data_IF_905247675826
#
_entry.id   IF_905247675826
#
_cell.length_a   1.000
_cell.length_b   1.000
_cell.length_c   1.000
_cell.angle_alpha   90.00
_cell.angle_beta   90.00
_cell.angle_gamma   90.00
#
_symmetry.space_group_name_H-M   'P 1'
#
loop_
_entity.id
_entity.type
_entity.pdbx_description
1 polymer ?
#
# COMPACT_ATOMS: atom_id res chain seq x y z
N UNK A 1 -6.50 -32.03 16.56
CA UNK A 1 -5.62 -31.58 16.02
C UNK A 1 -5.68 -31.38 14.16
N UNK A 2 -6.89 -30.84 13.71
CA UNK A 2 -6.81 -30.43 12.36
C UNK A 2 -6.42 -28.69 12.21
N UNK A 3 -4.87 -28.40 11.57
CA UNK A 3 -4.62 -27.27 11.77
C UNK A 3 -5.45 -26.92 9.89
N UNK A 4 -6.63 -26.27 10.25
CA UNK A 4 -7.14 -25.85 8.91
C UNK A 4 -5.89 -25.08 8.11
N UNK A 5 -5.73 -25.70 6.88
CA UNK A 5 -4.42 -24.77 6.37
C UNK A 5 -4.64 -23.74 6.06
N UNK A 6 -4.32 -22.49 6.59
CA UNK A 6 -4.46 -20.87 6.38
C UNK A 6 -3.95 -20.47 5.13
N UNK A 7 -3.18 -21.17 4.67
CA UNK A 7 -2.36 -21.20 3.43
C UNK A 7 -3.19 -21.40 1.95
N UNK A 8 -4.04 -22.18 1.33
CA UNK A 8 -4.91 -22.24 0.55
C UNK A 8 -5.48 -21.06 0.64
N UNK A 9 -6.45 -20.35 1.64
CA UNK A 9 -7.34 -19.47 1.12
C UNK A 9 -6.73 -18.22 -0.06
N UNK A 10 -5.67 -17.78 -0.18
CA UNK A 10 -4.84 -17.14 -0.93
C UNK A 10 -4.55 -17.43 -2.27
N UNK A 11 -4.69 -18.53 -2.93
CA UNK A 11 -4.34 -18.55 -4.12
C UNK A 11 -5.55 -18.73 -4.69
N UNK A 12 -6.61 -18.26 -4.88
CA UNK A 12 -8.00 -18.30 -5.45
C UNK A 12 -8.26 -16.85 -5.40
N UNK A 13 -7.68 -15.69 -5.40
CA UNK A 13 -7.94 -14.35 -5.30
C UNK A 13 -7.68 -13.78 -7.05
N UNK A 14 -9.05 -13.98 -7.41
CA UNK A 14 -9.12 -13.80 -8.82
C UNK A 14 -8.14 -12.86 -9.86
N UNK A 15 -7.59 -13.72 -10.55
CA UNK A 15 -6.87 -12.92 -11.35
C UNK A 15 -7.73 -11.75 -12.30
N UNK A 16 -8.97 -11.20 -12.08
CA UNK A 16 -9.39 -10.17 -12.85
C UNK A 16 -8.89 -8.60 -12.15
N UNK A 17 -8.41 -7.89 -12.93
CA UNK A 17 -7.84 -6.69 -12.88
C UNK A 17 -9.05 -6.18 -12.36
N UNK A 18 -10.22 -6.17 -12.99
CA UNK A 18 -11.41 -5.14 -13.05
C UNK A 18 -11.79 -5.57 -11.34
N UNK A 19 -12.27 -6.79 -10.90
CA UNK A 19 -13.37 -6.97 -10.03
C UNK A 19 -12.91 -7.15 -8.72
N UNK A 20 -12.86 -6.64 -7.66
CA UNK A 20 -12.30 -5.95 -6.27
C UNK A 20 -13.30 -6.13 -5.70
N UNK A 21 -13.34 -6.37 -4.59
CA UNK A 21 -14.04 -6.18 -2.83
C UNK A 21 -13.78 -4.83 -2.36
N UNK A 22 -15.01 -4.05 -1.92
CA UNK A 22 -14.78 -3.02 -1.54
C UNK A 22 -13.57 -3.09 -0.49
N UNK A 23 -13.27 -3.74 0.31
CA UNK A 23 -12.48 -3.64 1.09
C UNK A 23 -11.11 -3.63 0.73
N UNK A 24 -10.46 -4.51 -0.33
CA UNK A 24 -9.78 -4.37 -1.01
C UNK A 24 -9.63 -2.76 -1.97
N UNK A 25 -10.41 -2.57 -2.04
CA UNK A 25 -10.37 -1.17 -3.37
C UNK A 25 -10.03 0.23 -2.39
N UNK A 26 -10.62 0.14 -0.70
CA UNK A 26 -10.03 0.77 -0.27
C UNK A 26 -8.63 0.71 0.22
N UNK A 27 -8.93 -0.71 0.71
CA UNK A 27 -6.51 -0.52 0.86
C UNK A 27 -5.99 0.08 0.24
N UNK A 28 -6.05 -0.40 -1.57
CA UNK A 28 -5.92 0.10 -2.69
C UNK A 28 -5.79 1.83 -2.61
N UNK A 29 -6.45 2.15 -2.05
CA UNK A 29 -6.97 3.57 -2.48
C UNK A 29 -6.30 4.26 -1.47
N UNK A 30 -5.96 3.63 0.07
CA UNK A 30 -5.21 4.44 1.09
C UNK A 30 -3.47 4.45 0.61
N UNK A 31 -3.10 2.88 -0.34
CA UNK A 31 -1.74 3.24 -0.35
C UNK A 31 -1.66 4.18 -1.83
N UNK A 32 -2.38 4.49 -2.65
CA UNK A 32 -2.76 5.66 -3.22
C UNK A 32 -2.22 6.63 -2.69
N UNK A 33 -3.27 7.04 -2.01
CA UNK A 33 -3.00 8.77 -1.14
C UNK A 33 -1.91 9.04 -0.15
N UNK A 34 -1.35 7.23 0.37
CA UNK A 34 0.36 7.62 1.38
C UNK A 34 1.36 7.66 -0.14
N UNK A 35 1.27 7.46 -1.19
CA UNK A 35 2.39 7.57 -2.34
C UNK A 35 2.23 9.26 -2.53
N UNK A 36 2.45 10.02 -1.96
CA UNK A 36 2.98 11.52 -2.40
C UNK A 36 4.08 11.74 -1.68
N UNK A 37 4.69 13.19 -2.33
CA UNK A 37 5.51 13.62 -1.73
C UNK A 37 5.54 14.76 -0.40
N UNK A 38 6.52 15.03 0.45
CA UNK A 38 6.67 16.18 1.44
C UNK A 38 5.93 17.01 0.94
N UNK A 39 4.68 17.76 1.33
CA UNK A 39 4.63 19.03 1.17
C UNK A 39 5.93 20.09 1.29
N UNK A 40 5.72 21.39 0.24
CA UNK A 40 6.83 22.51 0.44
C UNK A 40 6.80 23.37 1.88
N UNK A 41 5.60 23.39 2.16
CA UNK A 41 5.61 24.35 3.90
C UNK A 41 6.24 23.26 4.98
N UNK A 42 5.83 22.42 5.22
CA UNK A 42 6.68 21.36 5.97
C UNK A 42 8.11 21.36 5.85
N UNK A 43 8.82 21.60 5.26
CA UNK A 43 10.01 21.81 5.02
C UNK A 43 10.37 23.24 5.29
N UNK A 44 9.47 24.03 5.53
CA UNK A 44 10.20 25.42 6.22
C UNK A 44 9.76 25.15 7.24
N UNK A 45 8.74 24.35 8.19
CA UNK A 45 9.21 24.21 9.93
C UNK A 45 10.13 24.04 10.56
N UNK A 46 10.86 24.51 11.34
CA UNK A 46 11.97 24.73 12.10
C UNK A 46 12.11 23.08 12.92
N UNK A 47 13.43 22.65 13.42
CA UNK A 47 13.46 21.99 13.95
C UNK A 47 12.95 20.36 13.53
N UNK A 48 13.37 20.25 11.96
CA UNK A 48 12.53 18.81 11.17
C UNK A 48 13.60 18.11 10.33
N UNK A 49 13.71 17.48 10.59
CA UNK A 49 15.02 16.90 9.71
C UNK A 49 14.74 15.89 8.14
N UNK A 50 13.32 16.18 7.94
CA UNK A 50 12.65 15.03 7.15
C UNK A 50 12.21 16.27 5.74
N UNK A 51 13.01 15.83 4.52
CA UNK A 51 13.21 16.26 3.56
C UNK A 51 12.28 15.60 2.31
N UNK A 52 11.83 14.47 2.90
CA UNK A 52 11.31 13.90 1.17
C UNK A 52 10.88 12.45 2.30
N UNK A 53 9.94 11.77 1.12
CA UNK A 53 9.09 10.39 2.02
C UNK A 53 9.71 9.54 1.75
N UNK A 54 10.87 9.34 2.80
CA UNK A 54 11.63 7.67 2.63
C UNK A 54 10.40 6.29 2.39
N UNK A 55 9.19 6.41 2.56
CA UNK A 55 8.68 5.45 2.41
C UNK A 55 7.61 5.29 1.36
N UNK A 56 8.13 6.26 0.67
CA UNK A 56 7.10 6.40 -1.36
C UNK A 56 7.59 5.42 -2.00
N UNK A 57 6.59 5.13 -2.73
CA UNK A 57 6.79 3.67 -3.55
C UNK A 57 6.84 3.93 -4.83
N UNK A 58 7.78 2.95 -5.82
CA UNK A 58 7.40 3.10 -7.35
C UNK A 58 6.63 1.49 -7.24
N UNK A 59 5.77 1.53 -8.34
CA UNK A 59 4.95 0.18 -8.89
C UNK A 59 5.75 -1.02 -9.09
N UNK A 60 6.82 -0.50 -10.12
CA UNK A 60 7.58 -1.35 -10.93
C UNK A 60 8.15 -1.87 -9.83
N UNK A 61 9.53 -1.15 -8.81
CA UNK A 61 10.45 -1.59 -7.86
C UNK A 61 10.08 -2.44 -6.80
N UNK A 62 8.52 -2.22 -6.17
CA UNK A 62 8.39 -2.77 -4.77
C UNK A 62 6.56 -3.16 -5.07
N UNK A 63 6.16 -4.13 -4.74
CA UNK A 63 4.84 -4.89 -4.45
C UNK A 63 4.39 -4.97 -3.31
N UNK A 64 2.77 -4.36 -3.30
CA UNK A 64 1.77 -4.09 -2.46
C UNK A 64 1.58 -5.27 -1.52
N UNK A 65 1.86 -6.98 -2.03
CA UNK A 65 1.60 -7.83 -1.46
C UNK A 65 0.29 -8.30 -0.43
N UNK A 66 -0.75 -7.64 -1.55
CA UNK A 66 -2.40 -7.46 -0.69
C UNK A 66 -3.17 -8.11 -1.64
#
# INVERSE_FOLDING_TARGET
>A
MVKKNIYIKNLLIHNNGSIKTFRLKQRLGKCRKQNRPVPHWYRLRKDTKIRYNTKRRHWRRTKLGL
#
